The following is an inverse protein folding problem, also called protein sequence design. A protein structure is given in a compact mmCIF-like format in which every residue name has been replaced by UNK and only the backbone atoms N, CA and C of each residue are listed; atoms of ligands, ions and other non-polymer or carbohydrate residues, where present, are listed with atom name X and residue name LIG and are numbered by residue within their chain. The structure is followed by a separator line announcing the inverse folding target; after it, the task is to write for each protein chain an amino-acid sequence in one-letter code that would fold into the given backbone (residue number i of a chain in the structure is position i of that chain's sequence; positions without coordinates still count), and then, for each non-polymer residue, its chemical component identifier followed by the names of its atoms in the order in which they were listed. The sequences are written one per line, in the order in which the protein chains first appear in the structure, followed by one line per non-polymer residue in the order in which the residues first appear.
data_IF_319159591469
#
_entry.id   IF_319159591469
#
_cell.length_a   1.000
_cell.length_b   1.000
_cell.length_c   1.000
_cell.angle_alpha   90.00
_cell.angle_beta   90.00
_cell.angle_gamma   90.00
#
_symmetry.space_group_name_H-M   'P 1'
#
loop_
_entity.id
_entity.type
_entity.pdbx_description
1 polymer ?
#
# COMPACT_ATOMS: atom_id res chain seq x y z
N UNK A 1 -17.60 -11.73 19.42
CA UNK A 1 -16.40 -10.69 19.54
C UNK A 1 -16.51 -9.13 18.38
N UNK A 2 -15.95 -8.37 18.50
CA UNK A 2 -16.62 -7.11 17.38
C UNK A 2 -15.10 -6.88 17.30
N UNK A 3 -14.65 -6.84 16.08
CA UNK A 3 -13.15 -6.36 15.93
C UNK A 3 -13.28 -5.19 14.19
N UNK A 4 -12.52 -4.09 14.88
CA UNK A 4 -11.89 -3.02 13.69
C UNK A 4 -10.66 -3.22 13.06
N UNK A 5 -10.52 -2.82 11.96
CA UNK A 5 -9.08 -2.59 11.58
C UNK A 5 -9.12 -1.24 10.82
N UNK A 6 -8.01 -0.27 11.06
CA UNK A 6 -7.34 0.52 10.19
C UNK A 6 -6.04 0.42 9.19
N UNK A 7 -6.21 0.89 8.17
CA UNK A 7 -5.00 0.47 7.28
C UNK A 7 -4.75 1.96 7.45
N UNK A 8 -3.85 2.12 6.69
CA UNK A 8 -2.38 3.26 6.65
C UNK A 8 -1.17 2.82 5.57
N UNK A 9 -1.34 3.78 4.74
CA UNK A 9 -0.17 3.44 3.63
C UNK A 9 0.79 4.61 4.36
N UNK A 10 1.96 4.39 4.10
CA UNK A 10 3.14 5.60 4.77
C UNK A 10 2.60 6.25 5.34
N UNK A 11 2.12 5.22 6.88
CA UNK A 11 1.36 6.18 7.88
C UNK A 11 -0.11 7.05 7.25
N UNK A 12 -0.15 7.44 6.26
CA UNK A 12 -1.66 8.05 5.97
C UNK A 12 -2.88 6.93 6.38
N UNK A 13 -3.89 7.42 6.77
CA UNK A 13 -5.58 6.92 6.65
C UNK A 13 -6.15 7.06 5.47
N UNK A 14 -5.63 6.68 4.09
CA UNK A 14 -6.09 7.74 3.27
C UNK A 14 -7.30 6.42 2.70
N UNK A 15 -8.18 6.30 3.16
CA UNK A 15 -9.28 5.34 2.95
C UNK A 15 -10.17 6.05 1.71
N UNK A 16 -9.89 7.51 1.84
CA UNK A 16 -11.05 8.32 -0.10
C UNK A 16 -9.61 8.55 -0.61
N UNK A 17 -9.63 7.76 -1.98
CA UNK A 17 -8.67 7.72 -3.33
C UNK A 17 -8.10 9.69 -3.52
N UNK A 18 -9.21 10.61 -3.29
CA UNK A 18 -9.09 11.57 -3.48
C UNK A 18 -8.70 12.63 -2.26
N UNK A 19 -8.64 11.66 -0.92
CA UNK A 19 -8.40 12.74 0.29
C UNK A 19 -6.89 13.48 0.21
N UNK A 20 -7.31 14.32 1.24
CA UNK A 20 -6.01 15.39 1.28
C UNK A 20 -4.88 14.64 1.85
N UNK A 21 -4.78 13.63 2.46
CA UNK A 21 -4.12 12.40 3.40
C UNK A 21 -3.55 11.27 2.19
N UNK A 22 -3.78 11.19 1.31
CA UNK A 22 -3.51 10.29 0.06
C UNK A 22 -2.06 10.46 -0.21
N UNK A 23 -0.64 9.31 0.32
CA UNK A 23 0.46 9.96 -0.41
C UNK A 23 0.58 9.73 -1.92
N UNK A 24 1.30 10.65 -2.27
CA UNK A 24 1.81 10.59 -3.56
C UNK A 24 3.09 9.76 -4.14
N UNK A 25 3.37 8.85 -4.51
CA UNK A 25 4.36 7.98 -4.75
C UNK A 25 4.71 7.39 -6.04
N UNK A 26 6.35 7.57 -6.14
CA UNK A 26 6.86 7.52 -7.60
C UNK A 26 6.69 5.82 -7.45
N UNK A 27 6.72 5.26 -9.31
CA UNK A 27 6.91 4.33 -9.28
C UNK A 27 7.90 3.49 -9.00
N UNK A 28 8.31 2.58 -7.96
CA UNK A 28 9.55 1.82 -7.55
C UNK A 28 10.04 2.30 -6.17
N UNK A 29 8.98 3.37 -5.62
CA UNK A 29 9.82 3.95 -4.06
C UNK A 29 8.80 3.02 -3.13
N UNK A 30 9.68 2.92 -1.98
CA UNK A 30 9.10 2.24 -1.21
C UNK A 30 7.71 2.54 -0.53
N UNK A 31 7.04 1.30 0.00
CA UNK A 31 5.65 1.78 0.66
C UNK A 31 5.40 0.90 1.46
N UNK A 32 5.26 1.55 3.25
CA UNK A 32 4.95 0.40 4.22
C UNK A 32 3.43 0.58 4.67
N UNK A 33 3.07 -0.63 4.70
CA UNK A 33 1.03 -0.60 5.22
C UNK A 33 1.29 -1.36 6.50
N UNK A 34 0.43 -0.55 6.84
CA UNK A 34 0.37 -1.12 8.60
C UNK A 34 -1.34 -1.11 9.00
N UNK A 35 -1.69 -2.25 9.79
CA UNK A 35 -2.76 -2.70 9.43
C UNK A 35 -3.12 -2.65 11.02
N UNK A 36 -3.89 -1.67 11.72
CA UNK A 36 -4.25 -1.62 13.25
C UNK A 36 -5.67 -2.06 13.65
N UNK A 37 -5.19 -3.23 14.39
CA UNK A 37 -6.46 -4.31 14.47
C UNK A 37 -6.60 -3.90 15.47
N UNK A 38 -7.51 -3.83 16.04
CA UNK A 38 -8.53 -3.55 17.35
C UNK A 38 -9.55 -3.83 17.81
N UNK A 39 -9.51 -5.26 19.13
CA UNK A 39 -10.44 -5.08 19.59
C UNK A 39 -11.96 -4.04 20.09
N UNK A 40 -13.14 -3.99 19.49
CA UNK A 40 -14.09 -2.85 19.94
C UNK A 40 -14.65 -3.59 20.67
N UNK A 41 -14.91 -5.04 20.99
CA UNK A 41 -16.22 -5.73 21.69
C UNK A 41 -15.56 -5.38 22.95
N UNK A 42 -16.60 -6.99 23.74
CA UNK A 42 -16.41 -6.83 24.98
C UNK A 42 -15.35 -8.45 25.63
N UNK A 43 -15.37 -8.96 24.43
CA UNK A 43 -14.53 -10.47 24.52
C UNK A 43 -12.99 -10.40 24.24
N UNK A 44 -12.55 -10.98 24.70
CA UNK A 44 -10.98 -11.52 24.72
C UNK A 44 -10.81 -12.17 23.26
N UNK A 45 -10.01 -11.79 22.73
CA UNK A 45 -9.42 -12.75 21.08
C UNK A 45 -8.34 -13.46 20.91
N UNK A 46 -7.73 -14.53 21.14
CA UNK A 46 -6.56 -15.60 21.25
C UNK A 46 -6.31 -15.25 19.69
N UNK A 47 -4.66 -14.45 19.96
CA UNK A 47 -3.68 -14.28 18.40
C UNK A 47 -4.33 -15.68 17.56
N UNK A 48 -4.39 -17.10 17.76
CA UNK A 48 -4.88 -17.76 17.14
C UNK A 48 -5.55 -17.83 16.07
N UNK A 49 -7.22 -16.86 16.54
CA UNK A 49 -7.98 -16.87 15.96
C UNK A 49 -8.10 -15.50 15.44
N UNK A 50 -6.87 -14.79 15.24
CA UNK A 50 -6.83 -13.43 14.30
C UNK A 50 -6.23 -14.10 12.99
N UNK A 51 -6.69 -13.74 11.47
CA UNK A 51 -6.49 -13.58 10.71
C UNK A 51 -6.17 -12.24 10.22
N UNK A 52 -5.20 -11.50 9.43
CA UNK A 52 -5.05 -10.30 9.21
C UNK A 52 -4.72 -10.68 7.32
N UNK A 53 -5.45 -10.17 6.41
CA UNK A 53 -5.38 -10.17 4.85
C UNK A 53 -5.20 -9.28 4.15
N UNK A 54 -4.90 -8.51 2.82
CA UNK A 54 -4.85 -7.97 1.96
C UNK A 54 -4.79 -8.66 0.86
N UNK A 55 -6.06 -7.83 -0.04
CA UNK A 55 -6.07 -7.93 -1.34
C UNK A 55 -5.29 -8.33 -2.32
N UNK A 56 -3.64 -8.01 -2.59
CA UNK A 56 -3.32 -7.92 -3.37
C UNK A 56 -1.82 -8.93 -2.40
N UNK A 57 -1.44 -8.19 -1.45
CA UNK A 57 -0.36 -9.11 -0.69
C UNK A 57 -0.76 -10.71 -0.13
N UNK A 58 -2.27 -10.73 -0.17
CA UNK A 58 -2.56 -12.33 1.08
C UNK A 58 -2.38 -11.62 2.38
N UNK A 59 -2.20 -12.78 3.33
CA UNK A 59 -1.66 -13.02 4.48
C UNK A 59 -0.67 -11.91 4.80
N UNK A 60 -1.13 -11.42 5.86
CA UNK A 60 0.05 -10.38 6.93
C UNK A 60 0.14 -10.88 8.33
N UNK A 61 1.92 -11.50 8.55
CA UNK A 61 1.64 -11.99 9.33
C UNK A 61 2.69 -11.49 10.44
N UNK A 62 3.48 -10.40 10.08
CA UNK A 62 4.81 -9.73 10.90
C UNK A 62 3.68 -8.54 11.63
N UNK A 63 3.52 -8.61 13.09
CA UNK A 63 3.05 -8.00 13.95
C UNK A 63 4.38 -7.22 14.77
N UNK A 64 4.18 -5.77 13.91
CA UNK A 64 5.13 -4.65 15.17
C UNK A 64 4.57 -4.80 16.07
N UNK A 65 3.76 -4.10 16.82
CA UNK A 65 3.20 -4.16 17.85
C UNK A 65 2.55 -4.96 18.50
N UNK A 66 2.18 -5.40 19.43
CA UNK A 66 1.46 -6.43 20.12
C UNK A 66 0.66 -5.68 21.87
N UNK A 67 0.86 -4.47 21.61
CA UNK A 67 0.42 -3.79 22.70
C UNK A 67 0.82 -3.84 24.05
N UNK A 68 0.46 -5.08 25.21
CA UNK A 68 0.60 -5.23 26.12
C UNK A 68 1.91 -6.30 25.97
N UNK A 69 1.94 -6.92 25.16
CA UNK A 69 2.85 -8.29 25.03
C UNK A 69 2.47 -9.51 25.14
N UNK A 70 0.97 -9.68 25.32
CA UNK A 70 0.90 -11.14 25.03
C UNK A 70 0.18 -11.44 24.05
N UNK A 71 -0.55 -12.51 24.63
CA UNK A 71 -0.92 -13.56 23.35
C UNK A 71 -2.64 -13.21 23.07
N UNK A 72 -2.86 -12.27 23.28
CA UNK A 72 -5.17 -11.90 23.99
C UNK A 72 -5.02 -10.49 23.60
N UNK A 73 -5.83 -10.41 22.36
CA UNK A 73 -6.23 -9.01 22.18
C UNK A 73 -7.24 -8.62 22.73
N UNK A 74 -7.17 -8.25 23.72
CA UNK A 74 -7.92 -7.38 25.22
C UNK A 74 -9.16 -6.45 24.38
N UNK A 75 -10.13 -6.26 25.42
CA UNK A 75 -11.37 -5.48 24.83
C UNK A 75 -10.36 -4.18 25.12
N UNK A 76 -10.67 -3.00 23.32
CA UNK A 76 -10.02 -1.98 23.34
C UNK A 76 -8.18 -1.92 23.28
N UNK A 77 -8.06 -2.73 23.13
CA UNK A 77 -6.41 -3.19 22.77
C UNK A 77 -6.49 -3.17 21.37
N UNK A 78 -5.26 -2.67 20.56
CA UNK A 78 -4.56 -2.95 19.63
C UNK A 78 -3.58 -3.34 19.00
N UNK A 79 -3.39 -3.94 18.28
CA UNK A 79 -2.57 -4.46 17.91
C UNK A 79 -1.67 -4.32 16.25
N UNK A 80 -0.52 -3.82 15.96
CA UNK A 80 -0.22 -2.90 14.63
C UNK A 80 0.55 -4.09 13.86
N UNK A 81 0.23 -4.70 12.51
CA UNK A 81 0.59 -6.04 11.63
C UNK A 81 1.30 -4.99 10.57
N UNK A 82 2.39 -5.08 10.03
CA UNK A 82 3.12 -4.25 9.29
C UNK A 82 3.73 -5.75 7.94
N UNK A 83 3.06 -4.59 6.52
CA UNK A 83 3.66 -5.35 5.09
C UNK A 83 4.69 -4.07 4.20
N UNK A 84 5.70 -4.32 4.16
CA UNK A 84 6.82 -3.66 2.82
C UNK A 84 6.91 -3.97 1.91
N UNK A 85 6.62 -3.12 0.50
CA UNK A 85 6.70 -2.95 -0.72
C UNK A 85 7.48 -1.73 -1.41
N UNK A 86 6.93 -1.99 -2.87
CA UNK A 86 7.10 -1.02 -3.28
C UNK A 86 5.58 -0.40 -4.99
N UNK A 87 5.42 0.81 -4.81
CA UNK A 87 4.71 1.52 -5.11
C UNK A 87 4.59 0.72 -6.75
N UNK A 88 3.47 0.53 -7.38
CA UNK A 88 3.15 0.22 -8.85
C UNK A 88 3.27 1.21 -10.13
N UNK A 89 3.70 1.31 -11.27
CA UNK A 89 3.18 1.79 -11.66
C UNK A 89 2.26 1.95 -12.37
N UNK A 90 1.13 2.94 -12.09
CA UNK A 90 0.03 2.92 -12.41
C UNK A 90 -0.63 3.83 -13.65
N UNK A 91 0.20 4.01 -14.56
CA UNK A 91 0.20 4.04 -15.95
C UNK A 91 0.18 2.76 -16.56
N UNK A 92 0.91 1.77 -16.85
CA UNK A 92 1.02 0.37 -16.87
C UNK A 92 1.10 -0.43 -15.64
N UNK A 93 -0.34 -0.70 -15.23
CA UNK A 93 -0.21 -1.92 -13.81
C UNK A 93 -0.45 -3.01 -14.55
N UNK A 94 0.30 -4.09 -13.37
CA UNK A 94 0.16 -5.20 -13.91
C UNK A 94 -1.36 -5.97 -13.80
N UNK A 95 -1.62 -7.04 -14.31
CA UNK A 95 -2.41 -7.93 -14.70
C UNK A 95 -2.75 -8.74 -13.67
N UNK A 96 -3.73 -7.74 -12.79
CA UNK A 96 -3.94 -8.60 -11.92
C UNK A 96 -5.41 -8.02 -11.29
N UNK A 97 -5.85 -9.62 -10.93
CA UNK A 97 -7.77 -8.48 -10.74
C UNK A 97 -7.81 -8.74 -9.11
N UNK A 98 -7.02 -8.76 -8.33
CA UNK A 98 -7.14 -8.06 -6.87
C UNK A 98 -6.90 -6.49 -6.82
N UNK A 99 -6.12 -5.74 -8.47
CA UNK A 99 -5.87 -4.92 -8.13
C UNK A 99 -6.59 -3.84 -8.00
N UNK A 100 -7.07 -2.69 -6.66
CA UNK A 100 -8.24 -2.31 -7.14
C UNK A 100 -7.66 -0.54 -7.98
N UNK A 101 -7.82 -0.63 -8.65
CA UNK A 101 -7.74 1.18 -9.30
C UNK A 101 -8.92 2.21 -9.48
N UNK A 102 -8.70 3.20 -9.01
CA UNK A 102 -9.41 4.08 -9.00
C UNK A 102 -9.16 5.40 -10.09
N UNK A 103 -9.54 5.38 -10.97
CA UNK A 103 -9.11 6.76 -11.86
C UNK A 103 -9.71 7.65 -11.44
N UNK A 104 -9.48 9.10 -12.20
CA UNK A 104 -9.69 10.55 -12.08
C UNK A 104 -10.31 11.39 -10.23
N UNK A 105 -9.46 10.54 -9.62
CA UNK A 105 -9.57 11.19 -8.11
C UNK A 105 -8.07 11.17 -7.19
N UNK A 106 -7.18 11.18 -7.84
CA UNK A 106 -6.03 11.70 -7.70
C UNK A 106 -5.38 13.65 -8.18
N UNK A 107 -6.52 14.02 -7.45
CA UNK A 107 -7.01 15.79 -7.84
C UNK A 107 -5.78 16.74 -7.38
N UNK A 108 -4.94 16.28 -5.81
CA UNK A 108 -4.33 17.35 -4.33
C UNK A 108 -5.13 18.25 -4.88
N UNK A 109 -6.32 18.57 -4.45
CA UNK A 109 -7.34 19.58 -3.93
C UNK A 109 -7.08 20.37 -5.41
N UNK A 110 -7.67 19.83 -6.64
CA UNK A 110 -7.57 20.05 -7.49
C UNK A 110 -6.24 20.53 -8.42
N UNK A 111 -5.35 20.33 -7.74
CA UNK A 111 -3.84 20.80 -8.28
C UNK A 111 -3.61 20.57 -9.49
N UNK A 112 -3.98 19.15 -9.47
CA UNK A 112 -3.45 17.84 -11.13
C UNK A 112 -4.89 18.00 -11.94
N UNK A 113 -4.57 18.44 -12.99
CA UNK A 113 -5.83 17.92 -14.07
C UNK A 113 -4.98 18.19 -15.39
N UNK A 114 -5.62 16.73 -15.93
CA UNK A 114 -6.12 15.90 -15.68
C UNK A 114 -5.83 15.07 -14.65
N UNK A 115 -7.08 14.97 -13.90
CA UNK A 115 -6.50 13.85 -12.41
C UNK A 115 -6.07 12.63 -13.13
N UNK A 116 -5.21 11.96 -12.22
CA UNK A 116 -4.23 10.53 -12.12
C UNK A 116 -5.25 9.27 -11.53
N UNK A 117 -4.98 8.27 -11.91
CA UNK A 117 -5.47 7.25 -11.37
C UNK A 117 -4.96 6.86 -9.92
N UNK A 118 -5.63 6.28 -8.92
CA UNK A 118 -5.14 5.81 -7.69
C UNK A 118 -4.91 4.26 -7.64
N UNK A 119 -4.11 3.65 -6.73
CA UNK A 119 -4.25 2.53 -6.29
C UNK A 119 -5.40 2.60 -4.84
N UNK A 120 -5.86 1.67 -4.57
CA UNK A 120 -6.32 1.48 -3.42
C UNK A 120 -5.90 0.14 -2.82
N UNK A 121 -5.54 -0.06 -1.73
CA UNK A 121 -5.34 -1.44 -0.92
C UNK A 121 -6.32 -1.69 0.07
N UNK A 122 -6.68 -2.82 0.39
CA UNK A 122 -7.55 -3.03 1.07
C UNK A 122 -7.13 -4.27 2.19
N UNK A 123 -6.91 -4.14 3.73
CA UNK A 123 -6.63 -4.65 4.80
C UNK A 123 -8.17 -5.24 5.04
N UNK A 124 -7.96 -6.71 5.45
CA UNK A 124 -9.16 -7.15 6.11
C UNK A 124 -8.48 -8.19 7.18
N UNK A 125 -9.44 -8.09 8.52
CA UNK A 125 -9.10 -8.73 9.94
C UNK A 125 -10.42 -9.79 10.25
N UNK A 126 -10.40 -11.01 10.37
CA UNK A 126 -10.98 -11.94 10.51
C UNK A 126 -10.92 -13.03 11.91
N UNK A 127 -12.04 -12.64 12.97
CA UNK A 127 -12.20 -13.51 13.88
C UNK A 127 -13.12 -14.14 13.66
N UNK A 128 -13.55 -15.29 14.48
CA UNK A 128 -14.83 -16.11 14.52
C UNK A 128 -15.64 -15.60 15.07
N UNK A 129 -16.40 -15.33 13.91
CA UNK A 129 -17.75 -14.72 14.26
C UNK A 129 -18.30 -12.75 13.97
N UNK A 130 -16.87 -12.58 13.55
CA UNK A 130 -16.55 -10.98 13.05
C UNK A 130 -15.38 -10.90 12.38
N UNK A 131 -15.57 -9.84 11.20
CA UNK A 131 -14.40 -9.24 10.40
C UNK A 131 -14.92 -7.74 10.39
N UNK A 132 -13.62 -7.26 9.73
CA UNK A 132 -13.87 -5.64 9.87
C UNK A 132 -13.04 -5.44 8.50
N UNK A 133 -12.96 -4.94 7.10
CA UNK A 133 -12.17 -4.01 5.88
C UNK A 133 -12.16 -2.88 6.29
N UNK A 134 -10.77 -2.45 5.71
CA UNK A 134 -9.97 -1.07 5.76
C UNK A 134 -9.23 -1.03 4.47
N UNK A 135 -10.07 0.21 3.64
CA UNK A 135 -8.94 0.54 2.09
C UNK A 135 -8.43 1.72 2.68
N UNK A 136 -7.03 1.89 1.74
CA UNK A 136 -6.24 2.62 2.14
C UNK A 136 -5.16 3.17 0.76
N UNK A 137 -4.99 4.22 0.37
CA UNK A 137 -4.67 4.57 -1.38
C UNK A 137 -3.36 5.27 -0.98
N UNK A 138 -3.22 5.07 -2.63
CA UNK A 138 -1.92 5.91 -2.68
C UNK A 138 -1.97 6.44 -3.91
N UNK A 139 -1.83 7.63 -4.49
CA UNK A 139 -0.95 7.99 -6.05
C UNK A 139 -0.16 8.26 -6.58
N UNK A 140 0.16 8.45 -7.79
CA UNK A 140 0.94 8.07 -8.65
C UNK A 140 1.44 9.49 -8.91
N UNK A 141 2.50 10.33 -8.78
CA UNK A 141 2.84 11.41 -9.36
C UNK A 141 2.99 11.33 -11.34
N UNK A 142 1.69 12.29 -11.18
CA UNK A 142 1.78 12.92 -12.29
C UNK A 142 3.04 12.62 -13.51
N UNK A 143 3.60 12.28 -14.50
CA UNK A 143 5.02 12.35 -15.16
C UNK A 143 4.52 13.67 -15.21
N UNK A 144 5.77 14.51 -14.81
CA UNK A 144 5.46 15.80 -15.17
C UNK A 144 5.70 16.03 -16.35
N UNK A 145 5.04 17.22 -17.11
CA UNK A 145 5.18 17.51 -18.54
C UNK A 145 6.64 18.83 -18.29
N UNK A 146 7.63 18.11 -18.55
CA UNK A 146 8.89 18.87 -18.59
C UNK A 146 8.40 20.19 -19.63
N UNK A 147 7.76 21.26 -19.06
CA UNK A 147 7.82 22.46 -19.57
C UNK A 147 8.88 23.20 -18.82
N UNK A 148 10.04 23.02 -19.25
CA UNK A 148 11.05 23.92 -18.66
C UNK A 148 12.66 22.52 -18.85
N UNK A 149 13.34 23.72 -20.32
CA UNK A 149 14.63 23.09 -20.62
C UNK A 149 15.86 22.12 -19.64
N UNK A 150 15.90 20.97 -20.16
CA UNK A 150 17.51 20.62 -19.63
C UNK A 150 17.42 19.68 -18.57
N UNK A 151 17.55 18.48 -18.59
CA UNK A 151 17.88 17.04 -18.32
C UNK A 151 18.11 16.25 -19.51
N UNK A 152 19.56 15.78 -19.73
CA UNK A 152 19.76 15.15 -20.57
C UNK A 152 18.94 13.47 -20.21
N UNK A 153 18.36 12.66 -21.33
CA UNK A 153 17.79 11.55 -20.96
C UNK A 153 19.01 10.30 -20.57
N UNK A 154 18.98 9.34 -19.79
CA UNK A 154 19.88 8.43 -19.78
C UNK A 154 19.62 7.26 -21.03
N UNK A 155 20.93 7.29 -21.43
CA UNK A 155 21.38 6.54 -22.69
C UNK A 155 20.46 4.95 -23.04
N UNK A 156 19.45 5.81 -23.92
CA UNK A 156 19.21 4.05 -24.64
C UNK A 156 20.57 3.34 -25.42
N UNK A 157 21.68 2.62 -24.90
CA UNK A 157 22.63 2.04 -25.08
C UNK A 157 22.40 0.51 -25.51
N UNK A 158 22.37 0.58 -27.15
CA UNK A 158 22.27 -1.07 -27.55
C UNK A 158 23.21 -2.09 -26.96
N UNK A 159 23.12 -2.69 -26.95
CA UNK A 159 23.45 -4.32 -26.77
C UNK A 159 24.33 -4.53 -28.18
N UNK A 160 25.70 -3.71 -27.62
CA UNK A 160 26.94 -4.54 -28.87
C UNK A 160 27.88 -5.69 -28.11
N UNK A 161 27.61 -7.33 -28.52
CA UNK A 161 28.58 -7.78 -28.61
C UNK A 161 29.92 -7.44 -28.54
N UNK A 162 31.14 -7.34 -27.80
CA UNK A 162 32.37 -7.29 -28.52
C UNK A 162 32.80 -8.64 -27.82
N UNK A 163 33.40 -9.67 -28.85
CA UNK A 163 34.14 -10.97 -28.20
C UNK A 163 35.88 -10.21 -28.18
N UNK A 164 36.74 -10.48 -27.45
CA UNK A 164 38.41 -9.99 -27.46
C UNK A 164 38.54 -11.28 -28.24
N UNK A 165 39.47 -10.89 -29.26
CA UNK A 165 40.51 -11.68 -30.22
C UNK A 165 41.66 -11.12 -29.59
N UNK A 166 42.71 -12.27 -29.20
CA UNK A 166 44.10 -12.35 -29.06
C UNK A 166 44.41 -12.67 -30.17
N UNK A 167 46.03 -12.06 -30.13
CA UNK A 167 47.61 -11.97 -30.81
C UNK A 167 47.25 -10.35 -31.59
N UNK A 168 48.20 -10.03 -31.34
CA UNK A 168 49.86 -10.61 -31.51
C UNK A 168 50.62 -9.16 -30.75
#
# INVERSE_FOLDING_TARGET
PEIDIIKYTNGEDAKDPDGADVPVVAPGDGITWTYAVTNIGAVDISEADITVTDNVIGTITDIVNKGDGDDILAPGETWLYQAVGTAIDLVNPPDDDNLVLVDDVCTQDGAINPASRAYTNIGTVTVPGASATDPSSYCEVPPTSIGGTDEPTPNRGIYRTFIPSLLN
#
